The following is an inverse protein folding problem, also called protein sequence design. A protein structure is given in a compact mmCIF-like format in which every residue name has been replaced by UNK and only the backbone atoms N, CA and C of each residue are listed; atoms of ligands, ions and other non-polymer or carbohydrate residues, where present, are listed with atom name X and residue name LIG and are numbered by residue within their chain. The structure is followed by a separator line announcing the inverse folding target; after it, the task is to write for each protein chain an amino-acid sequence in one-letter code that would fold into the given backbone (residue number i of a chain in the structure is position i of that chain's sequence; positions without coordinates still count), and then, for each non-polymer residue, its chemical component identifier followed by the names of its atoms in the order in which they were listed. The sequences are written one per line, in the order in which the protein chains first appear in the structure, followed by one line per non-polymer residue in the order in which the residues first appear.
data_IF_496813823077
#
_entry.id   IF_496813823077
#
_cell.length_a   1.000
_cell.length_b   1.000
_cell.length_c   1.000
_cell.angle_alpha   90.00
_cell.angle_beta   90.00
_cell.angle_gamma   90.00
#
_symmetry.space_group_name_H-M   'P 1'
#
loop_
_entity.id
_entity.type
_entity.pdbx_description
1 polymer ?
#
# COMPACT_ATOMS: atom_id res chain seq x y z
N UNK A 1 18.96 7.64 -27.73
CA UNK A 1 19.71 7.91 -27.20
C UNK A 1 19.49 9.42 -26.78
N UNK A 2 19.53 9.54 -25.23
CA UNK A 2 19.26 10.58 -25.18
C UNK A 2 19.60 12.47 -25.75
N UNK A 3 19.25 13.23 -26.13
CA UNK A 3 20.21 14.89 -26.75
C UNK A 3 21.02 15.15 -25.06
N UNK A 4 22.03 15.53 -25.45
CA UNK A 4 22.60 16.57 -24.32
C UNK A 4 21.70 17.97 -24.11
N UNK A 5 21.53 18.24 -23.04
CA UNK A 5 20.77 19.14 -22.95
C UNK A 5 22.31 20.67 -22.78
N UNK A 6 21.48 21.62 -23.21
CA UNK A 6 22.84 22.71 -23.01
C UNK A 6 21.85 23.75 -21.72
N UNK A 7 22.86 24.11 -20.67
CA UNK A 7 22.40 24.86 -19.83
C UNK A 7 22.07 26.17 -20.30
N UNK A 8 20.47 26.55 -20.30
CA UNK A 8 20.28 28.23 -19.91
C UNK A 8 19.26 28.14 -18.28
N UNK A 9 19.71 28.78 -17.93
CA UNK A 9 19.08 29.56 -16.33
C UNK A 9 17.80 30.28 -16.94
N UNK A 10 16.83 30.65 -16.55
CA UNK A 10 16.12 31.39 -16.01
C UNK A 10 14.68 30.90 -14.92
N UNK A 11 15.92 31.73 -13.44
CA UNK A 11 14.96 31.66 -12.50
C UNK A 11 13.56 31.94 -12.53
N UNK A 12 12.39 31.11 -11.82
CA UNK A 12 11.28 31.28 -11.65
C UNK A 12 11.08 30.97 -10.41
N UNK A 13 11.12 31.54 -9.18
CA UNK A 13 10.92 31.63 -7.76
C UNK A 13 9.07 31.48 -8.11
N UNK A 14 9.04 29.82 -7.42
CA UNK A 14 7.63 29.24 -7.42
C UNK A 14 7.37 30.61 -5.73
N UNK A 15 5.86 30.91 -6.16
CA UNK A 15 5.36 31.65 -5.15
C UNK A 15 4.83 30.62 -4.09
N UNK A 16 4.52 31.06 -2.87
CA UNK A 16 4.19 30.34 -1.45
C UNK A 16 2.67 29.94 -2.19
N UNK A 17 1.67 29.90 -3.01
CA UNK A 17 0.66 29.42 -3.12
C UNK A 17 0.37 28.22 -3.85
N UNK A 18 1.93 28.01 -4.54
CA UNK A 18 2.03 26.56 -5.07
C UNK A 18 2.08 25.20 -4.53
N UNK A 19 2.33 25.48 -3.24
CA UNK A 19 2.69 24.23 -2.57
C UNK A 19 1.57 23.27 -1.78
N UNK A 20 0.61 23.83 -1.77
CA UNK A 20 -1.20 23.05 -1.57
C UNK A 20 -1.27 21.98 -2.41
N UNK A 21 -1.18 22.66 -4.10
CA UNK A 21 -1.91 21.90 -4.95
C UNK A 21 -0.51 21.14 -5.58
N UNK A 22 0.99 20.90 -4.74
CA UNK A 22 1.52 20.03 -5.55
C UNK A 22 1.71 18.69 -5.00
N UNK A 23 1.99 17.39 -5.51
CA UNK A 23 1.86 16.17 -5.27
C UNK A 23 2.83 16.02 -3.85
N UNK A 24 2.61 15.24 -3.10
CA UNK A 24 3.57 14.90 -2.57
C UNK A 24 4.18 13.78 -3.01
N UNK A 25 5.19 13.65 -2.87
CA UNK A 25 6.12 12.72 -3.33
C UNK A 25 7.21 11.98 -2.63
N UNK A 26 7.56 10.48 -2.43
CA UNK A 26 8.25 9.51 -1.47
C UNK A 26 8.66 8.65 -2.18
N UNK A 27 9.56 8.35 -1.45
CA UNK A 27 10.71 6.97 -1.97
C UNK A 27 11.35 6.35 -1.12
N UNK A 28 12.04 6.66 -0.43
CA UNK A 28 12.86 5.69 0.50
C UNK A 28 12.25 5.88 1.95
N UNK A 29 12.37 4.69 3.02
CA UNK A 29 12.01 4.72 4.28
C UNK A 29 12.22 5.60 5.09
N UNK A 30 13.88 6.42 5.17
CA UNK A 30 14.50 7.42 5.69
C UNK A 30 14.16 8.94 4.75
N UNK A 31 13.29 9.14 3.70
CA UNK A 31 13.26 10.28 3.63
C UNK A 31 12.04 10.82 3.88
N UNK A 32 11.75 12.24 4.04
CA UNK A 32 10.10 12.77 3.70
C UNK A 32 9.59 11.81 3.38
N UNK A 33 8.02 12.06 4.27
CA UNK A 33 6.91 10.61 4.08
C UNK A 33 7.51 9.27 3.46
N UNK A 34 8.66 8.86 4.18
CA UNK A 34 9.21 7.48 3.95
C UNK A 34 8.44 6.52 4.56
N UNK A 35 7.53 7.01 5.67
CA UNK A 35 6.74 6.43 5.82
C UNK A 35 5.38 5.38 5.49
N UNK A 36 5.35 6.20 3.79
CA UNK A 36 4.46 5.80 2.90
C UNK A 36 5.06 4.58 2.36
N UNK A 37 6.29 4.34 2.55
CA UNK A 37 7.27 3.39 1.45
C UNK A 37 6.61 1.92 1.90
N UNK A 38 6.14 1.03 1.39
CA UNK A 38 6.07 -0.53 1.53
C UNK A 38 7.20 -0.81 2.35
N UNK A 39 8.49 -0.48 2.14
CA UNK A 39 9.65 -0.78 2.97
C UNK A 39 9.63 -0.27 4.54
N UNK A 40 9.01 0.35 4.63
CA UNK A 40 9.18 1.15 5.87
C UNK A 40 8.69 0.29 7.26
N UNK A 41 9.80 -0.58 7.94
CA UNK A 41 9.47 -1.05 9.16
C UNK A 41 7.71 -0.10 9.62
N UNK A 42 7.21 -1.04 9.98
CA UNK A 42 5.23 -0.60 10.37
C UNK A 42 5.33 -1.86 10.69
N UNK A 43 5.29 -2.67 12.30
CA UNK A 43 4.62 -3.65 12.65
C UNK A 43 3.03 -3.82 12.44
N UNK A 44 2.08 -4.70 11.82
CA UNK A 44 0.93 -4.94 11.78
C UNK A 44 0.07 -6.51 12.21
N UNK A 45 -0.41 -6.50 12.64
CA UNK A 45 -1.01 -7.64 12.69
C UNK A 45 -2.74 -7.77 11.87
N UNK A 46 -2.36 -9.10 11.01
CA UNK A 46 -3.77 -9.36 9.86
C UNK A 46 -3.74 -10.74 9.81
N UNK A 47 -4.90 -11.45 10.04
CA UNK A 47 -5.58 -12.62 9.51
C UNK A 47 -4.80 -13.36 8.69
N UNK A 48 -3.70 -14.40 8.91
CA UNK A 48 -3.25 -15.34 8.15
C UNK A 48 -4.05 -15.15 6.55
N UNK A 49 -3.49 -14.89 5.98
CA UNK A 49 -4.10 -14.16 4.05
C UNK A 49 -4.10 -15.83 3.71
N UNK A 50 -3.47 -16.93 4.02
CA UNK A 50 -3.44 -18.36 3.44
C UNK A 50 -4.78 -18.98 3.95
N UNK A 51 -5.81 -18.23 4.79
CA UNK A 51 -7.02 -18.92 5.42
C UNK A 51 -7.89 -18.03 5.05
N UNK A 52 -7.28 -16.77 6.01
CA UNK A 52 -8.53 -15.74 5.69
C UNK A 52 -9.21 -15.31 4.40
N UNK A 53 -7.73 -15.20 3.34
CA UNK A 53 -8.42 -14.38 2.35
C UNK A 53 -8.31 -15.16 1.12
N UNK A 54 -8.28 -16.59 1.79
CA UNK A 54 -8.27 -17.47 0.44
C UNK A 54 -9.40 -17.22 -0.45
N UNK A 55 -10.97 -17.03 -0.22
CA UNK A 55 -12.00 -16.48 -0.75
C UNK A 55 -11.40 -15.22 -1.57
N UNK A 56 -10.86 -14.44 -1.89
CA UNK A 56 -10.52 -13.57 -2.96
C UNK A 56 -9.09 -13.27 -3.12
N UNK A 57 -7.95 -13.89 -2.67
CA UNK A 57 -6.58 -14.36 -2.99
C UNK A 57 -6.65 -15.54 -3.94
N UNK A 58 -7.50 -15.86 -4.19
CA UNK A 58 -7.69 -17.25 -4.88
C UNK A 58 -8.59 -17.70 -5.75
N UNK A 59 -10.03 -16.80 -5.78
CA UNK A 59 -11.05 -16.70 -6.88
C UNK A 59 -10.87 -15.93 -7.95
N UNK A 60 -11.73 -16.58 -8.73
CA UNK A 60 -12.01 -16.52 -10.38
C UNK A 60 -12.48 -14.90 -10.43
N UNK A 61 -12.63 -14.89 -11.78
CA UNK A 61 -13.00 -13.46 -12.43
C UNK A 61 -14.57 -13.02 -11.38
N UNK A 62 -14.51 -11.42 -11.12
CA UNK A 62 -15.79 -11.38 -10.40
C UNK A 62 -17.02 -11.52 -12.21
N UNK A 63 -17.60 -12.22 -12.07
CA UNK A 63 -19.00 -12.12 -13.10
C UNK A 63 -19.91 -10.79 -12.34
N UNK A 64 -20.78 -9.87 -13.02
CA UNK A 64 -21.14 -8.80 -12.70
C UNK A 64 -22.52 -8.79 -12.09
N UNK A 65 -23.05 -10.07 -11.03
CA UNK A 65 -23.62 -10.82 -10.57
C UNK A 65 -23.28 -11.13 -9.41
N UNK A 66 -22.17 -11.28 -8.91
CA UNK A 66 -22.03 -11.57 -7.15
C UNK A 66 -21.76 -11.07 -6.44
N UNK A 67 -23.17 -11.02 -5.41
CA UNK A 67 -23.35 -10.15 -4.58
C UNK A 67 -22.16 -10.36 -3.21
N UNK A 68 -21.00 -10.52 -3.51
CA UNK A 68 -19.84 -11.26 -2.45
C UNK A 68 -19.60 -10.06 -1.46
N UNK A 69 -20.93 -9.54 -0.58
CA UNK A 69 -20.96 -8.94 0.78
C UNK A 69 -20.27 -9.50 1.74
N UNK A 70 -20.15 -11.45 1.89
CA UNK A 70 -20.34 -12.05 2.50
C UNK A 70 -19.47 -13.58 2.77
N UNK A 71 -18.25 -13.25 1.91
CA UNK A 71 -17.06 -13.84 2.38
C UNK A 71 -16.55 -13.53 3.60
N UNK A 72 -17.35 -13.44 4.51
CA UNK A 72 -16.43 -13.45 6.08
C UNK A 72 -15.44 -13.99 6.11
N UNK A 73 -14.13 -13.69 6.59
CA UNK A 73 -12.89 -14.15 7.20
C UNK A 73 -13.58 -15.27 7.96
N UNK A 74 -12.82 -16.68 8.09
CA UNK A 74 -13.05 -17.05 9.06
C UNK A 74 -12.48 -16.56 10.48
N UNK A 75 -13.65 -16.75 11.24
CA UNK A 75 -13.50 -15.53 12.33
C UNK A 75 -12.24 -16.15 13.08
N UNK A 76 -12.00 -17.07 13.59
CA UNK A 76 -10.69 -18.15 14.22
C UNK A 76 -9.16 -17.59 13.19
N UNK A 77 -9.23 -16.89 11.94
CA UNK A 77 -7.96 -17.18 10.92
C UNK A 77 -6.97 -16.81 12.46
N UNK A 78 -6.43 -17.70 12.22
CA UNK A 78 -4.91 -17.40 13.33
C UNK A 78 -4.01 -15.88 12.74
N UNK A 79 -3.36 -15.43 13.51
CA UNK A 79 -3.10 -13.44 13.07
C UNK A 79 -1.39 -14.03 12.85
N UNK A 80 -0.73 -13.26 11.86
CA UNK A 80 0.05 -13.16 11.77
C UNK A 80 0.81 -11.86 11.60
N UNK A 81 1.97 -11.37 12.52
CA UNK A 81 2.90 -10.49 12.63
C UNK A 81 3.78 -10.26 11.52
N UNK A 82 3.39 -8.68 10.69
CA UNK A 82 4.04 -8.89 9.71
C UNK A 82 5.06 -7.27 9.97
N UNK A 83 5.96 -7.50 9.27
CA UNK A 83 7.25 -6.08 9.67
C UNK A 83 6.84 -5.13 9.16
N UNK A 84 6.64 -4.97 7.95
CA UNK A 84 6.24 -4.16 6.61
C UNK A 84 5.53 -4.82 5.57
N UNK A 85 4.68 -3.78 4.75
CA UNK A 85 3.75 -4.56 3.67
C UNK A 85 4.54 -5.12 2.53
N UNK A 86 5.60 -4.81 2.37
CA UNK A 86 6.37 -5.93 1.16
C UNK A 86 6.72 -6.93 2.02
N UNK A 87 6.78 -7.62 3.12
CA UNK A 87 6.67 -8.89 3.64
C UNK A 87 5.50 -9.72 3.66
N UNK A 88 4.24 -9.00 4.13
CA UNK A 88 2.54 -8.91 3.80
C UNK A 88 2.70 -9.92 2.29
N UNK A 89 3.15 -8.52 1.29
CA UNK A 89 3.18 -8.58 0.06
C UNK A 89 3.07 -10.03 -0.62
N UNK A 90 5.09 -10.15 0.07
CA UNK A 90 5.65 -11.52 -0.78
C UNK A 90 4.93 -12.52 -0.04
N UNK A 91 4.53 -12.68 1.39
CA UNK A 91 3.58 -13.88 1.86
C UNK A 91 2.89 -14.44 0.57
N UNK A 92 1.73 -13.03 0.67
CA UNK A 92 0.48 -13.61 -0.08
C UNK A 92 1.15 -14.35 -1.26
N UNK A 93 1.92 -13.78 -1.72
CA UNK A 93 2.66 -14.49 -3.38
C UNK A 93 2.90 -15.40 -3.19
N UNK A 94 3.49 -16.53 -2.21
CA UNK A 94 4.20 -17.16 -2.22
C UNK A 94 2.66 -18.38 -1.36
N UNK A 95 1.56 -17.81 -0.58
CA UNK A 95 0.65 -18.48 -0.23
C UNK A 95 -0.24 -18.58 -1.63
N UNK A 96 -0.19 -18.03 -2.90
CA UNK A 96 -0.97 -17.64 -3.37
C UNK A 96 -0.56 -19.30 -4.83
N UNK A 97 0.38 -19.13 -4.34
CA UNK A 97 1.09 -20.88 -5.49
C UNK A 97 1.57 -22.11 -4.08
N UNK A 98 0.71 -21.75 -3.27
CA UNK A 98 1.07 -22.61 -2.29
C UNK A 98 2.61 -23.51 -1.84
N UNK A 99 3.37 -22.44 -1.92
CA UNK A 99 4.79 -22.15 -1.60
C UNK A 99 5.26 -22.27 -0.11
N UNK A 100 4.40 -22.96 0.98
CA UNK A 100 4.70 -22.55 1.93
C UNK A 100 6.33 -22.36 2.83
N UNK A 101 7.25 -23.45 1.89
CA UNK A 101 8.52 -22.81 2.01
C UNK A 101 8.91 -21.81 2.08
N UNK A 102 8.43 -20.75 0.93
CA UNK A 102 8.86 -19.73 0.71
C UNK A 102 7.94 -18.89 1.95
N UNK A 103 6.96 -18.93 2.50
CA UNK A 103 6.12 -18.42 3.06
C UNK A 103 7.28 -18.39 4.01
N UNK A 104 7.01 -19.28 5.33
CA UNK A 104 8.48 -19.06 6.08
C UNK A 104 9.45 -18.72 6.10
N UNK A 105 10.29 -18.65 5.18
CA UNK A 105 11.24 -17.82 4.77
C UNK A 105 11.03 -16.54 5.06
N UNK A 106 9.76 -16.02 4.12
CA UNK A 106 9.77 -14.68 4.28
C UNK A 106 9.37 -13.72 5.23
N UNK A 107 8.96 -14.95 6.64
CA UNK A 107 8.37 -14.43 7.61
C UNK A 107 9.16 -14.44 8.97
N UNK A 108 10.68 -15.08 8.09
CA UNK A 108 12.08 -15.12 9.01
C UNK A 108 12.96 -14.24 8.54
N UNK A 109 12.95 -13.54 7.32
CA UNK A 109 13.34 -12.06 6.79
C UNK A 109 13.43 -11.01 7.45
N UNK A 110 14.30 -10.50 7.32
CA UNK A 110 14.66 -9.42 8.66
C UNK A 110 15.28 -8.16 7.62
N UNK A 111 14.78 -8.01 6.38
CA UNK A 111 14.99 -6.72 5.15
C UNK A 111 13.98 -7.12 4.25
N UNK A 112 13.41 -6.16 3.61
CA UNK A 112 12.56 -6.12 2.92
C UNK A 112 13.23 -6.69 1.43
N UNK A 113 14.33 -6.43 1.23
CA UNK A 113 15.03 -6.85 0.23
C UNK A 113 15.27 -8.00 -0.44
N UNK A 114 15.18 -9.19 0.81
CA UNK A 114 15.19 -10.49 1.54
C UNK A 114 14.10 -11.33 0.96
N UNK A 115 12.70 -10.58 1.62
CA UNK A 115 11.38 -11.18 1.26
C UNK A 115 11.62 -10.85 -0.35
N UNK A 116 11.66 -9.79 -0.81
CA UNK A 116 11.74 -9.78 -2.52
C UNK A 116 12.27 -11.02 -3.00
N UNK A 117 13.58 -11.30 -2.41
CA UNK A 117 14.60 -12.08 -3.40
C UNK A 117 13.62 -13.52 -3.20
N UNK A 118 13.10 -14.04 -2.05
CA UNK A 118 12.69 -15.06 -1.91
C UNK A 118 11.30 -14.78 -2.45
N UNK A 119 10.79 -14.19 -2.87
CA UNK A 119 9.76 -14.16 -3.92
C UNK A 119 10.19 -14.42 -5.28
N UNK A 120 10.95 -13.63 -5.31
CA UNK A 120 11.67 -13.97 -7.11
C UNK A 120 11.40 -15.80 -7.47
N UNK A 121 11.39 -16.48 -6.35
CA UNK A 121 11.82 -18.09 -6.30
C UNK A 121 10.71 -18.82 -5.79
N UNK A 122 9.28 -18.03 -5.93
CA UNK A 122 8.24 -18.72 -5.53
C UNK A 122 8.14 -20.43 -6.73
N UNK A 123 7.88 -21.12 -5.81
CA UNK A 123 7.80 -22.40 -7.23
C UNK A 123 6.20 -22.73 -7.33
N UNK A 124 5.98 -22.77 -8.85
CA UNK A 124 4.79 -22.69 -9.24
C UNK A 124 4.26 -21.03 -9.32
N UNK A 125 5.02 -20.22 -9.58
CA UNK A 125 5.05 -18.99 -10.01
C UNK A 125 4.63 -19.06 -10.97
N UNK A 126 3.57 -18.21 -11.35
CA UNK A 126 3.04 -17.82 -12.96
C UNK A 126 2.57 -16.40 -12.82
N UNK A 127 3.13 -15.56 -13.67
CA UNK A 127 2.86 -14.07 -13.39
C UNK A 127 1.32 -13.69 -14.17
N UNK A 128 0.99 -14.67 -15.35
CA UNK A 128 -1.01 -14.37 -15.74
C UNK A 128 -1.77 -14.81 -14.53
N UNK A 129 -1.65 -15.81 -13.95
CA UNK A 129 -2.59 -16.13 -12.75
C UNK A 129 -1.65 -14.96 -11.55
N UNK A 130 -0.86 -14.69 -11.17
CA UNK A 130 -0.37 -13.64 -10.26
C UNK A 130 -1.29 -12.39 -10.32
N UNK A 131 -1.42 -12.21 -11.86
CA UNK A 131 -2.25 -10.69 -12.20
C UNK A 131 -3.68 -10.48 -12.32
N UNK A 132 -4.46 -11.88 -12.61
CA UNK A 132 -5.54 -11.97 -12.20
C UNK A 132 -6.19 -11.43 -11.41
N UNK A 133 -7.57 -10.52 -11.69
CA UNK A 133 -8.52 -9.52 -10.70
C UNK A 133 -7.67 -8.79 -10.08
N UNK A 134 -6.47 -8.47 -10.28
CA UNK A 134 -5.68 -6.89 -10.05
C UNK A 134 -4.96 -7.54 -8.65
N UNK A 135 -5.02 -8.89 -8.29
CA UNK A 135 -4.58 -9.51 -7.11
C UNK A 135 -3.46 -8.99 -6.59
N UNK A 136 -2.61 -8.20 -7.45
CA UNK A 136 -1.38 -7.22 -6.85
C UNK A 136 -1.80 -6.37 -6.01
N UNK A 137 -2.76 -5.27 -6.87
CA UNK A 137 -3.08 -4.00 -5.99
C UNK A 137 -4.25 -4.23 -4.63
N UNK A 138 -5.07 -5.65 -4.65
CA UNK A 138 -5.83 -5.72 -3.92
C UNK A 138 -4.83 -6.45 -2.94
N UNK A 139 -3.93 -7.03 -2.71
CA UNK A 139 -2.77 -7.46 -1.57
C UNK A 139 -2.17 -6.57 -1.34
N UNK A 140 -1.47 -5.73 -1.88
CA UNK A 140 -0.55 -4.34 -1.78
C UNK A 140 -2.09 -3.05 -0.83
N UNK A 141 -3.52 -3.20 -1.54
CA UNK A 141 -4.39 -2.50 -0.70
C UNK A 141 -4.83 -2.73 0.70
N UNK A 142 -4.75 -4.09 0.75
CA UNK A 142 -4.91 -4.69 2.47
C UNK A 142 -3.89 -4.87 3.03
N UNK A 143 -2.82 -5.07 2.88
CA UNK A 143 -1.24 -4.15 3.79
C UNK A 143 -1.35 -3.31 4.32
N UNK A 144 -1.64 -2.30 3.46
CA UNK A 144 -1.36 -0.96 3.77
C UNK A 144 -2.86 -0.68 4.51
N UNK A 145 -4.12 -1.01 4.71
CA UNK A 145 -5.16 -1.36 5.19
C UNK A 145 -4.61 -1.49 6.71
N UNK A 146 -4.08 -2.71 6.82
CA UNK A 146 -3.53 -3.21 8.09
C UNK A 146 -2.59 -1.76 8.85
N UNK A 147 -1.41 -1.76 8.16
CA UNK A 147 -0.37 -0.73 8.05
C UNK A 147 -1.01 0.40 9.14
N UNK A 148 -1.61 1.23 8.61
CA UNK A 148 -2.27 2.23 8.65
C UNK A 148 -3.52 2.12 9.51
N UNK A 149 -3.80 0.91 10.13
CA UNK A 149 -4.72 0.96 11.72
C UNK A 149 -5.87 0.56 10.97
N UNK A 150 -6.19 0.72 9.65
CA UNK A 150 -7.75 0.54 9.37
C UNK A 150 -8.35 -0.62 9.83
N UNK A 151 -7.89 -1.42 10.01
CA UNK A 151 -8.59 -2.45 10.00
C UNK A 151 -9.08 -2.92 11.63
N UNK A 152 -7.89 -2.00 12.39
CA UNK A 152 -7.88 -2.46 13.73
C UNK A 152 -9.85 -1.04 14.28
N UNK A 153 -9.14 0.41 13.42
CA UNK A 153 -10.52 0.86 13.44
C UNK A 153 -11.95 0.61 13.40
N UNK A 154 -11.70 -0.55 12.49
CA UNK A 154 -13.00 -1.01 12.19
C UNK A 154 -13.61 -1.95 12.83
N UNK A 155 -12.93 -2.58 13.53
CA UNK A 155 -13.18 -4.06 14.28
C UNK A 155 -13.23 -3.05 15.20
N UNK A 156 -12.83 -1.84 16.16
CA UNK A 156 -13.48 -1.44 17.19
C UNK A 156 -14.63 -0.70 16.68
N UNK A 157 -15.06 0.00 16.23
CA UNK A 157 -16.56 0.13 15.49
C UNK A 157 -17.13 -1.06 15.24
N UNK A 158 -16.99 -1.87 14.34
CA UNK A 158 -18.12 -2.94 14.71
C UNK A 158 -18.52 -4.04 15.69
N UNK A 159 -17.37 -4.17 16.88
CA UNK A 159 -17.71 -3.97 18.20
C UNK A 159 -18.14 -3.02 19.05
N UNK A 160 -19.60 -2.84 18.66
CA UNK A 160 -19.86 -1.66 19.46
C UNK A 160 -19.21 -0.77 19.74
N UNK A 161 -17.73 0.33 19.11
CA UNK A 161 -17.36 1.46 19.09
C UNK A 161 -17.78 2.23 18.15
N UNK A 162 -19.16 2.39 17.39
CA UNK A 162 -20.09 3.09 16.73
C UNK A 162 -20.00 4.97 17.31
N UNK A 163 -20.20 4.76 18.58
CA UNK A 163 -20.76 5.52 18.83
C UNK A 163 -19.65 6.54 19.84
N UNK A 164 -18.38 6.26 18.95
CA UNK A 164 -17.59 6.94 19.50
C UNK A 164 -16.66 8.47 18.54
N UNK A 165 -16.80 9.41 18.92
CA UNK A 165 -16.38 10.80 18.18
C UNK A 165 -15.56 10.96 17.44
N UNK A 166 -15.51 11.70 16.30
CA UNK A 166 -14.10 11.47 15.01
C UNK A 166 -12.92 11.98 16.05
N UNK A 167 -12.60 12.00 17.18
CA UNK A 167 -10.93 12.73 17.51
C UNK A 167 -11.08 11.21 18.46
N UNK A 168 -11.90 10.57 19.10
CA UNK A 168 -11.67 9.18 19.59
C UNK A 168 -11.27 8.25 18.72
N UNK A 169 -11.94 8.00 17.15
CA UNK A 169 -11.59 6.99 15.63
C UNK A 169 -9.94 7.84 15.81
N UNK A 170 -10.14 9.12 15.43
CA UNK A 170 -8.47 9.51 15.09
C UNK A 170 -7.29 8.93 16.03
N UNK A 171 -7.86 8.97 17.19
CA UNK A 171 -6.54 8.60 18.23
C UNK A 171 -7.05 7.22 18.37
N UNK A 172 -7.19 6.38 18.19
CA UNK A 172 -6.86 4.67 17.56
C UNK A 172 -6.27 4.43 16.62
N UNK A 173 -5.82 5.60 15.64
CA UNK A 173 -4.82 5.05 14.34
C UNK A 173 -3.80 4.98 14.77
N UNK A 174 -2.65 4.32 14.18
CA UNK A 174 -1.32 4.77 14.52
C UNK A 174 -0.54 6.23 14.27
N UNK A 175 0.39 6.60 14.60
CA UNK A 175 1.03 7.94 14.27
C UNK A 175 0.99 7.94 12.62
N UNK A 176 1.21 6.85 11.99
CA UNK A 176 1.26 6.71 10.37
C UNK A 176 0.14 7.04 9.76
N UNK A 177 -1.07 6.80 10.45
CA UNK A 177 -2.44 6.57 10.01
C UNK A 177 -2.51 7.92 10.29
N UNK A 178 -2.74 8.74 11.06
CA UNK A 178 -2.99 10.07 11.58
C UNK A 178 -2.03 10.98 10.13
N UNK A 179 -1.02 10.83 10.15
CA UNK A 179 0.17 11.37 9.30
C UNK A 179 -0.40 11.32 7.43
N UNK A 180 -1.18 9.88 7.31
CA UNK A 180 -1.90 9.61 6.26
C UNK A 180 -2.60 10.46 6.01
N UNK A 181 -3.55 10.28 6.79
CA UNK A 181 -4.78 11.37 6.71
C UNK A 181 -4.43 13.16 6.51
N UNK A 182 -3.55 14.06 7.15
CA UNK A 182 -2.37 15.05 7.48
C UNK A 182 -2.46 15.17 6.06
N UNK A 183 -2.22 14.10 5.05
CA UNK A 183 -2.07 14.86 3.57
C UNK A 183 -3.21 15.07 2.74
N UNK A 184 -4.39 15.22 3.22
CA UNK A 184 -5.27 16.14 2.89
C UNK A 184 -5.66 15.44 1.97
N UNK A 185 -5.91 16.32 0.48
CA UNK A 185 -6.39 15.67 -0.70
C UNK A 185 -5.61 15.67 -1.48
N UNK A 186 -4.04 15.66 -1.12
CA UNK A 186 -3.02 15.86 -2.27
C UNK A 186 -2.38 14.40 -2.61
N UNK A 187 -2.15 14.73 -4.06
CA UNK A 187 -1.93 13.24 -4.66
C UNK A 187 -0.69 13.06 -3.90
N UNK A 188 -1.03 11.43 -3.52
CA UNK A 188 0.40 10.77 -3.48
C UNK A 188 1.26 10.17 -4.23
N UNK A 189 2.48 10.58 -4.59
CA UNK A 189 3.48 9.51 -5.67
C UNK A 189 4.46 9.33 -4.89
N UNK A 190 4.92 7.70 -5.57
CA UNK A 190 5.87 6.96 -5.67
C UNK A 190 7.20 7.61 -6.34
N UNK A 191 7.98 8.28 -6.11
CA UNK A 191 9.23 8.70 -6.75
C UNK A 191 10.20 7.28 -7.27
N UNK A 192 9.73 6.63 -7.52
CA UNK A 192 10.63 5.08 -7.10
C UNK A 192 11.49 5.22 -8.97
N UNK A 193 12.55 5.83 -9.01
CA UNK A 193 13.01 5.94 -10.27
C UNK A 193 13.86 4.37 -11.29
N UNK A 194 13.22 3.59 -10.72
CA UNK A 194 13.52 2.47 -11.53
C UNK A 194 12.06 1.29 -11.80
N UNK A 195 11.15 1.89 -11.15
CA UNK A 195 9.96 1.29 -11.07
C UNK A 195 8.71 1.79 -11.57
N UNK A 196 8.28 1.47 -12.63
CA UNK A 196 7.21 2.33 -13.14
C UNK A 196 5.96 1.57 -13.13
N UNK A 197 5.63 0.49 -12.12
CA UNK A 197 4.51 -0.03 -11.90
C UNK A 197 3.68 0.12 -10.55
N UNK A 198 5.24 0.36 -9.36
CA UNK A 198 4.55 0.96 -8.31
C UNK A 198 4.78 2.10 -8.49
N UNK A 199 5.39 2.95 -8.92
CA UNK A 199 6.43 3.98 -8.80
C UNK A 199 5.96 4.91 -10.01
N UNK A 200 6.74 6.22 -10.36
CA UNK A 200 6.46 6.74 -11.51
C UNK A 200 7.24 6.51 -12.69
N UNK A 201 8.84 5.84 -12.04
CA UNK A 201 9.77 5.44 -12.74
C UNK A 201 10.66 6.84 -13.15
N UNK A 202 10.87 7.88 -12.34
CA UNK A 202 11.42 8.83 -11.83
C UNK A 202 11.85 9.36 -10.40
N UNK A 203 13.06 9.75 -10.06
CA UNK A 203 13.40 9.85 -8.93
C UNK A 203 13.06 11.24 -8.62
N UNK A 204 12.96 12.03 -6.89
CA UNK A 204 12.62 13.01 -6.45
C UNK A 204 13.70 14.31 -7.59
N UNK A 205 15.01 13.79 -7.22
CA UNK A 205 16.20 14.22 -7.68
C UNK A 205 16.03 14.72 -9.38
N UNK A 206 15.11 14.09 -9.66
CA UNK A 206 14.93 13.74 -11.50
C UNK A 206 13.94 15.05 -11.76
N UNK A 207 13.27 15.68 -10.89
CA UNK A 207 12.20 16.93 -11.42
C UNK A 207 10.80 16.26 -12.03
N UNK A 208 10.77 15.54 -11.17
CA UNK A 208 10.02 14.48 -12.06
C UNK A 208 8.49 14.98 -12.46
N UNK A 209 8.13 16.10 -11.84
CA UNK A 209 6.81 16.88 -12.49
C UNK A 209 6.80 17.52 -14.00
N UNK A 210 8.61 17.98 -14.25
CA UNK A 210 8.61 18.06 -16.21
C UNK A 210 8.28 16.60 -16.50
N UNK A 211 7.97 15.60 -16.49
CA UNK A 211 8.27 14.26 -17.08
C UNK A 211 6.61 13.55 -16.73
N UNK A 212 5.69 14.70 -16.34
CA UNK A 212 4.57 14.39 -15.61
C UNK A 212 3.69 12.89 -16.76
N UNK A 213 3.92 13.44 -18.17
CA UNK A 213 3.17 12.69 -19.01
C UNK A 213 3.80 11.95 -19.55
N UNK A 214 5.39 11.10 -19.18
CA UNK A 214 5.68 10.00 -19.21
C UNK A 214 5.81 9.02 -17.76
N UNK A 215 4.88 9.64 -16.84
CA UNK A 215 4.85 8.89 -15.34
C UNK A 215 4.69 7.25 -15.47
N UNK A 216 4.93 6.31 -14.89
CA UNK A 216 4.75 5.10 -14.20
C UNK A 216 3.18 5.16 -13.80
N UNK A 217 2.81 3.88 -13.66
CA UNK A 217 1.19 3.91 -13.41
C UNK A 217 1.33 4.26 -11.81
N UNK A 218 2.09 4.84 -10.93
CA UNK A 218 2.11 4.81 -9.47
C UNK A 218 0.86 4.28 -8.81
N UNK A 219 0.88 2.66 -8.90
CA UNK A 219 0.30 1.98 -7.83
C UNK A 219 0.10 2.36 -6.73
N UNK A 220 1.35 2.51 -6.05
CA UNK A 220 1.22 2.39 -4.43
C UNK A 220 0.86 3.60 -4.27
N UNK A 221 0.27 4.80 -4.82
CA UNK A 221 0.67 6.38 -4.25
C UNK A 221 -0.75 6.28 -4.16
N UNK A 222 -1.59 5.63 -5.34
CA UNK A 222 -3.16 5.52 -5.82
C UNK A 222 -3.43 4.40 -4.61
N UNK A 223 -3.25 3.61 -3.93
CA UNK A 223 -3.60 2.67 -2.90
C UNK A 223 -3.44 3.13 -1.80
N UNK A 224 -2.63 4.19 -1.46
CA UNK A 224 -2.69 5.11 -0.63
C UNK A 224 -3.12 5.49 -0.35
N UNK A 225 -3.90 6.55 -1.52
CA UNK A 225 -5.31 7.49 -1.52
C UNK A 225 -6.58 6.76 -1.19
N UNK A 226 -6.24 5.49 -1.90
CA UNK A 226 -7.55 4.95 -1.63
C UNK A 226 -8.46 4.74 -0.16
N UNK A 227 -6.92 4.00 0.59
CA UNK A 227 -6.77 3.68 2.08
C UNK A 227 -6.75 4.92 2.97
N UNK A 228 -6.48 6.14 2.21
CA UNK A 228 -6.56 7.19 3.51
C UNK A 228 -8.36 7.46 3.22
N UNK A 229 -8.77 7.58 1.82
CA UNK A 229 -9.64 7.60 1.65
C UNK A 229 -11.06 6.81 2.55
N UNK A 230 -11.03 5.55 2.74
CA UNK A 230 -11.37 4.77 3.76
C UNK A 230 -11.32 5.48 5.02
N UNK A 231 -10.18 5.30 5.55
CA UNK A 231 -9.50 6.02 6.71
C UNK A 231 -10.76 7.01 6.83
N UNK A 232 -10.97 7.90 6.32
CA UNK A 232 -11.11 9.39 6.62
C UNK A 232 -12.58 9.31 6.64
N UNK A 233 -13.39 8.51 6.09
CA UNK A 233 -14.56 7.64 6.16
C UNK A 233 -14.86 7.13 7.08
N UNK A 234 -14.37 6.60 7.65
CA UNK A 234 -14.08 5.96 9.42
C UNK A 234 -14.30 7.03 10.12
N UNK A 235 -13.23 7.76 10.10
CA UNK A 235 -13.33 9.15 11.29
C UNK A 235 -14.35 9.71 11.21
N UNK A 236 -14.94 9.85 9.72
CA UNK A 236 -15.75 11.24 9.88
C UNK A 236 -17.46 11.19 10.00
N UNK A 237 -18.01 9.60 9.69
CA UNK A 237 -18.96 9.03 9.92
C UNK A 237 -19.07 9.14 11.51
N UNK A 238 -18.82 9.46 12.55
CA UNK A 238 -18.58 9.40 13.69
C UNK A 238 -19.78 10.16 14.08
N UNK A 239 -20.47 9.79 14.95
CA UNK A 239 -21.66 10.46 15.65
C UNK A 239 -20.92 11.83 16.16
#
# INVERSE_FOLDING_TARGET
MPPKHKKNQSDASLGPQDDEQMPIFFHKEWEDYGYMSNYKPARFSAPDPAIACASWLLASPRTADNNDADATPPQDAPTIEFQHSEQYYMYCKAACFGDAAACQRILAATKASDCKDIARTVRGFDAAVWSRNDRPLRVMADALWHKFGGAHLQHVIDDGGDWLGREARAQLLPDIGRQLLDTGDRQLVEAAGRDSYWGIGYGIKQRPMQYRKYWGKNHLGRSLVAVRERLRTLVESAP
#
